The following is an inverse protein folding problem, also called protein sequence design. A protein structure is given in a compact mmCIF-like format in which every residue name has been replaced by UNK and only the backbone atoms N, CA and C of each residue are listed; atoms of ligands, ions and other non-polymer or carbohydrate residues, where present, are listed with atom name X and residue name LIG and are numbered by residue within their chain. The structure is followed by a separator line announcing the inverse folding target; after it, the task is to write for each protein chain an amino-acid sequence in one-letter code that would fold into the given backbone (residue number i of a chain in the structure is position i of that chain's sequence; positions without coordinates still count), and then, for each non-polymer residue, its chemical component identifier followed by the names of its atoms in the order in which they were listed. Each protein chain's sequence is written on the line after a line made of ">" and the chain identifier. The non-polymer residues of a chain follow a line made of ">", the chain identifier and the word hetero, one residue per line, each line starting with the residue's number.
data_IF_390414477180
#
_entry.id   IF_390414477180
#
_cell.length_a   1.000
_cell.length_b   1.000
_cell.length_c   1.000
_cell.angle_alpha   90.00
_cell.angle_beta   90.00
_cell.angle_gamma   90.00
#
_symmetry.space_group_name_H-M   'P 1'
#
loop_
_entity.id
_entity.type
_entity.pdbx_description
1 polymer ?
#
# COMPACT_ATOMS: atom_id res chain seq x y z
N UNK A 1 -28.90 -4.17 20.94
CA UNK A 1 -27.59 -3.52 20.62
C UNK A 1 -26.48 -3.14 20.79
N UNK A 2 -26.57 -3.73 22.83
CA UNK A 2 -25.13 -3.43 22.70
C UNK A 2 -24.28 -4.89 23.00
N UNK A 3 -24.55 -5.70 22.95
CA UNK A 3 -23.67 -7.05 23.04
C UNK A 3 -23.23 -7.40 21.73
N UNK A 4 -24.14 -6.78 20.29
CA UNK A 4 -23.18 -6.81 18.93
C UNK A 4 -21.80 -5.95 19.02
N UNK A 5 -21.96 -4.88 19.50
CA UNK A 5 -20.87 -3.65 19.53
C UNK A 5 -20.27 -4.16 20.56
N UNK A 6 -20.29 -4.34 21.48
CA UNK A 6 -19.14 -4.98 22.10
C UNK A 6 -18.57 -6.28 22.01
N UNK A 7 -19.37 -6.98 21.06
CA UNK A 7 -18.24 -8.35 20.45
C UNK A 7 -17.69 -7.82 19.50
N UNK A 8 -18.16 -6.88 18.43
CA UNK A 8 -17.29 -6.09 17.72
C UNK A 8 -15.86 -5.61 18.06
N UNK A 9 -16.03 -4.79 19.35
CA UNK A 9 -14.88 -4.51 20.38
C UNK A 9 -13.93 -5.15 20.59
N UNK A 10 -14.14 -6.28 20.96
CA UNK A 10 -13.77 -7.54 21.75
C UNK A 10 -13.08 -8.01 20.45
N UNK A 11 -13.50 -8.67 19.27
CA UNK A 11 -12.70 -8.49 18.17
C UNK A 11 -12.05 -7.90 17.68
N UNK A 12 -11.56 -6.71 17.61
CA UNK A 12 -11.46 -5.98 16.99
C UNK A 12 -9.70 -5.76 18.10
N UNK A 13 -10.06 -5.54 19.39
CA UNK A 13 -8.51 -5.77 20.05
C UNK A 13 -8.12 -6.81 20.11
N UNK A 14 -8.87 -8.17 19.47
CA UNK A 14 -8.47 -9.22 19.54
C UNK A 14 -7.57 -9.34 17.92
N UNK A 15 -8.24 -8.69 17.27
CA UNK A 15 -7.35 -8.91 15.77
C UNK A 15 -6.42 -7.53 15.66
N UNK A 16 -6.13 -6.61 16.36
CA UNK A 16 -5.35 -5.39 16.54
C UNK A 16 -3.75 -5.99 16.61
N UNK A 17 -3.28 -7.34 17.71
CA UNK A 17 -2.08 -7.65 17.59
C UNK A 17 -1.60 -8.89 16.34
N UNK A 18 -2.60 -9.65 16.15
CA UNK A 18 -2.43 -10.30 15.14
C UNK A 18 -2.08 -9.63 13.47
N UNK A 19 -2.64 -8.57 13.35
CA UNK A 19 -2.95 -6.95 12.75
C UNK A 19 -1.22 -6.99 12.63
N UNK A 20 -0.96 -6.41 13.87
CA UNK A 20 0.24 -5.76 13.76
C UNK A 20 1.09 -6.47 13.28
N UNK A 21 1.35 -8.03 13.87
CA UNK A 21 2.45 -9.22 13.45
C UNK A 21 2.20 -9.16 12.54
N UNK A 22 1.14 -9.76 11.57
CA UNK A 22 0.90 -9.34 10.28
C UNK A 22 2.02 -8.25 9.46
N UNK A 23 1.32 -6.80 9.68
CA UNK A 23 2.14 -6.05 9.27
C UNK A 23 3.61 -5.77 9.84
N UNK A 24 4.44 -6.05 10.73
CA UNK A 24 5.11 -6.39 10.97
C UNK A 24 6.21 -7.07 10.13
N UNK A 25 5.69 -8.73 9.81
CA UNK A 25 6.34 -9.58 8.83
C UNK A 25 6.11 -8.91 7.36
N UNK A 26 4.77 -8.18 6.95
CA UNK A 26 4.89 -7.61 5.75
C UNK A 26 5.58 -6.72 5.58
N UNK A 27 6.21 -5.64 6.41
CA UNK A 27 6.90 -4.59 6.09
C UNK A 27 8.30 -4.69 6.53
N UNK A 28 8.80 -6.03 6.96
CA UNK A 28 10.00 -7.06 6.88
C UNK A 28 10.18 -7.43 5.75
N UNK A 29 9.65 -7.43 4.57
CA UNK A 29 9.83 -7.80 2.92
C UNK A 29 10.28 -6.26 2.51
N UNK A 30 11.21 -6.52 1.89
CA UNK A 30 11.57 -4.82 1.16
C UNK A 30 11.04 -4.58 0.32
N UNK A 31 10.21 -5.33 -0.61
CA UNK A 31 8.74 -5.53 -1.44
C UNK A 31 7.90 -4.59 -0.97
N UNK A 32 7.33 -4.85 0.44
CA UNK A 32 6.07 -4.39 1.14
C UNK A 32 6.40 -2.85 1.54
N UNK A 33 7.53 -2.54 1.98
CA UNK A 33 8.36 -1.15 2.13
C UNK A 33 7.63 -0.40 1.32
N UNK A 34 8.37 -0.77 0.20
CA UNK A 34 8.25 0.30 -1.50
C UNK A 34 6.98 0.10 -1.59
N UNK A 35 5.85 -0.63 -1.39
CA UNK A 35 4.68 -0.53 -2.01
C UNK A 35 3.77 0.43 -0.62
N UNK A 36 4.35 -0.01 0.41
CA UNK A 36 3.59 0.72 1.84
C UNK A 36 4.18 2.15 1.44
N UNK A 37 5.35 2.81 1.28
CA UNK A 37 5.66 3.66 1.55
C UNK A 37 5.17 4.75 -0.21
N UNK A 38 4.94 4.05 -1.18
CA UNK A 38 4.24 4.61 -2.20
C UNK A 38 2.94 4.75 -2.01
N UNK A 39 2.45 3.82 -1.83
CA UNK A 39 0.53 4.33 -0.79
C UNK A 39 0.93 5.45 -0.30
N UNK A 40 1.74 5.62 1.15
CA UNK A 40 1.69 6.71 1.90
C UNK A 40 1.96 8.21 0.60
N UNK A 41 3.24 8.19 0.10
CA UNK A 41 2.83 9.16 -0.60
C UNK A 41 2.11 9.97 -1.42
N UNK A 42 1.16 8.74 -2.53
CA UNK A 42 0.07 8.92 -2.88
C UNK A 42 -0.60 9.61 -2.40
N UNK A 43 -1.07 8.95 -1.04
CA UNK A 43 -2.10 9.66 0.04
C UNK A 43 -1.87 10.79 0.47
N UNK A 44 -0.65 11.18 1.06
CA UNK A 44 -0.27 12.57 1.53
C UNK A 44 -0.92 13.54 -0.02
N UNK A 45 0.08 13.15 -1.03
CA UNK A 45 -0.63 14.40 -2.28
C UNK A 45 -1.87 14.38 -2.52
N UNK A 46 -2.48 13.14 -2.37
CA UNK A 46 -3.92 13.69 -2.59
C UNK A 46 -4.86 14.39 -1.45
N UNK A 47 -4.35 14.10 0.19
CA UNK A 47 -4.72 14.95 1.27
C UNK A 47 -4.17 16.17 0.67
N UNK A 48 -2.86 16.71 0.54
CA UNK A 48 -2.49 18.09 0.25
C UNK A 48 -3.52 18.67 -1.38
N UNK A 49 -3.38 17.92 -2.23
CA UNK A 49 -4.27 18.90 -2.81
C UNK A 49 -5.60 18.79 -2.66
N UNK A 50 -6.47 17.71 -2.11
CA UNK A 50 -8.02 18.06 -1.56
C UNK A 50 -7.91 19.26 -0.48
N UNK A 51 -7.16 19.82 0.17
CA UNK A 51 -7.13 21.16 0.90
C UNK A 51 -6.35 22.26 0.03
N UNK A 52 -6.06 21.82 -1.29
CA UNK A 52 -5.87 23.10 -2.04
C UNK A 52 -6.63 23.15 -3.57
N UNK A 53 -7.89 22.11 -3.39
CA UNK A 53 -8.31 21.79 -4.57
C UNK A 53 -8.72 22.98 -5.76
N UNK A 54 -9.35 24.45 -4.95
CA UNK A 54 -9.79 25.79 -5.31
C UNK A 54 -8.77 26.53 -5.68
N UNK A 55 -7.24 26.27 -5.50
CA UNK A 55 -6.36 27.32 -5.92
C UNK A 55 -6.41 27.02 -7.96
N UNK A 56 -5.82 27.82 -8.35
CA UNK A 56 -6.18 28.12 -9.76
C UNK A 56 -4.69 27.27 -10.39
N UNK A 57 -4.29 26.52 -9.61
CA UNK A 57 -2.85 25.60 -10.12
C UNK A 57 -3.22 24.45 -9.24
N UNK A 58 -4.34 23.88 -9.08
CA UNK A 58 -4.56 22.77 -8.47
C UNK A 58 -4.62 21.64 -9.84
N UNK A 59 -4.05 20.85 -9.83
CA UNK A 59 -3.60 19.93 -10.73
C UNK A 59 -5.00 18.76 -11.24
N UNK A 60 -5.32 18.73 -12.31
CA UNK A 60 -6.46 18.00 -12.38
C UNK A 60 -6.82 16.28 -11.91
N UNK A 61 -7.72 16.21 -11.37
CA UNK A 61 -8.57 15.23 -10.73
C UNK A 61 -7.81 14.06 -11.53
N UNK A 62 -7.92 14.05 -13.30
CA UNK A 62 -7.82 12.94 -13.94
C UNK A 62 -6.59 12.21 -13.36
N UNK A 63 -5.40 13.49 -13.23
CA UNK A 63 -3.92 13.15 -12.99
C UNK A 63 -3.48 12.00 -11.69
N UNK A 64 -4.71 11.65 -10.87
CA UNK A 64 -4.49 11.00 -9.81
C UNK A 64 -4.49 9.69 -10.12
N UNK A 65 -4.96 8.93 -11.43
CA UNK A 65 -5.26 7.90 -12.28
C UNK A 65 -3.30 7.53 -12.70
N UNK A 66 -3.16 8.75 -13.26
CA UNK A 66 -1.49 8.18 -13.62
C UNK A 66 -0.63 8.60 -12.47
N UNK A 67 -0.84 9.14 -11.54
CA UNK A 67 -0.05 8.87 -9.92
C UNK A 67 -0.36 8.00 -9.19
N UNK A 68 -1.62 6.90 -9.29
CA UNK A 68 -1.88 5.61 -8.70
C UNK A 68 -0.99 5.19 -9.82
N UNK A 69 -0.97 4.81 -11.04
CA UNK A 69 -0.32 3.69 -11.74
C UNK A 69 0.79 3.47 -11.72
N UNK A 70 1.65 4.95 -11.42
CA UNK A 70 3.12 5.23 -11.04
C UNK A 70 3.54 5.35 -9.83
N UNK A 71 2.44 5.37 -8.65
CA UNK A 71 3.20 5.12 -7.55
C UNK A 71 2.82 3.48 -7.40
N UNK A 72 1.28 3.20 -7.73
CA UNK A 72 1.39 1.50 -7.00
C UNK A 72 1.71 0.68 -8.19
N UNK A 73 1.34 0.59 -8.92
CA UNK A 73 1.00 -0.56 -10.05
C UNK A 73 2.37 -0.73 -10.47
N UNK A 74 3.77 0.59 -10.75
CA UNK A 74 5.00 0.36 -11.14
C UNK A 74 5.72 -0.36 -10.78
N UNK A 75 5.87 -0.04 -8.84
CA UNK A 75 6.82 -0.91 -8.02
C UNK A 75 6.24 -2.26 -7.99
N UNK A 76 4.81 -2.72 -8.06
CA UNK A 76 4.27 -4.05 -8.32
C UNK A 76 4.92 -4.87 -9.82
N UNK A 77 4.79 -4.17 -10.67
CA UNK A 77 5.28 -4.91 -11.64
C UNK A 77 6.63 -5.25 -11.47
N UNK A 78 7.64 -4.10 -10.62
CA UNK A 78 8.89 -4.33 -10.47
C UNK A 78 9.23 -5.44 -9.71
N UNK A 79 8.18 -5.68 -8.51
CA UNK A 79 8.41 -6.86 -7.73
C UNK A 79 8.28 -7.80 -8.49
N UNK A 80 7.10 -8.35 -9.22
CA UNK A 80 6.81 -9.51 -9.90
C UNK A 80 7.46 -9.87 -10.90
N UNK A 81 8.64 -8.95 -11.98
CA UNK A 81 9.31 -9.43 -12.41
C UNK A 81 10.76 -9.78 -12.26
N UNK A 82 10.60 -9.18 -10.93
CA UNK A 82 11.92 -9.39 -10.08
C UNK A 82 12.34 -10.67 -9.43
N UNK A 83 10.67 -11.16 -8.69
CA UNK A 83 10.80 -12.81 -8.46
C UNK A 83 10.55 -13.67 -9.44
N UNK A 84 10.09 -13.22 -10.73
CA UNK A 84 9.94 -14.29 -11.91
C UNK A 84 11.54 -14.51 -12.26
N UNK A 85 12.51 -13.03 -12.60
CA UNK A 85 14.24 -13.48 -13.24
C UNK A 85 14.86 -14.34 -12.05
N UNK A 86 14.39 -13.88 -10.34
CA UNK A 86 14.89 -14.65 -9.51
C UNK A 86 15.12 -15.85 -9.64
N UNK A 87 13.79 -16.33 -9.98
CA UNK A 87 13.09 -18.42 -9.76
C UNK A 87 14.07 -18.13 -11.47
N UNK A 88 13.87 -18.21 -12.41
CA UNK A 88 14.80 -18.19 -13.45
C UNK A 88 16.31 -18.89 -13.71
N UNK A 89 16.60 -17.66 -12.56
CA UNK A 89 18.20 -17.88 -12.04
C UNK A 89 18.68 -19.39 -11.33
N UNK A 90 17.88 -19.38 -10.58
CA UNK A 90 18.05 -20.62 -9.86
C UNK A 90 17.99 -21.69 -10.58
N UNK A 91 17.01 -21.81 -11.36
CA UNK A 91 16.66 -23.04 -12.21
C UNK A 91 17.73 -23.33 -13.59
N UNK A 92 18.50 -22.29 -13.53
CA UNK A 92 19.60 -22.84 -15.01
C UNK A 92 20.85 -23.49 -14.29
N UNK A 93 20.72 -22.73 -12.90
CA UNK A 93 22.24 -23.60 -12.26
C UNK A 93 21.90 -25.15 -11.67
N UNK A 94 21.13 -25.62 -11.80
CA UNK A 94 20.41 -26.98 -11.50
C UNK A 94 20.92 -27.69 -13.40
#
# INVERSE_FOLDING_TARGET
>A
MGAILGGMLAFYILCKPIEWALLKRFLNSFNAIVIYSSCIVFFALLTAWYFKRNEPYAFHPSMFVDYFLAAIILPFVRIVLYKRKMKKAISTEK
#
